data_IF_079525092247
#
_entry.id   IF_079525092247
#
_cell.length_a   1.000
_cell.length_b   1.000
_cell.length_c   1.000
_cell.angle_alpha   90.00
_cell.angle_beta   90.00
_cell.angle_gamma   90.00
#
_symmetry.space_group_name_H-M   'P 1'
#
loop_
_entity.id
_entity.type
_entity.pdbx_description
1 polymer ?
#
# COMPACT_ATOMS: atom_id res chain seq x y z
N UNK A 1 -32.41 24.01 -18.10
CA UNK A 1 -31.55 22.94 -18.14
C UNK A 1 -31.29 22.11 -19.71
N UNK A 2 -31.35 23.06 -20.66
CA UNK A 2 -31.11 22.19 -21.83
C UNK A 2 -29.78 23.13 -22.43
N UNK A 3 -29.30 24.44 -21.47
CA UNK A 3 -28.12 25.28 -22.52
C UNK A 3 -26.54 24.59 -22.11
N UNK A 4 -26.42 23.89 -21.13
CA UNK A 4 -25.17 23.23 -20.59
C UNK A 4 -24.79 21.57 -21.45
N UNK A 5 -25.71 21.23 -21.75
CA UNK A 5 -25.50 19.58 -22.44
C UNK A 5 -25.36 20.31 -24.06
N UNK A 6 -25.67 21.09 -24.45
CA UNK A 6 -25.34 21.72 -25.81
C UNK A 6 -24.00 22.08 -25.82
N UNK A 7 -23.34 22.95 -24.91
CA UNK A 7 -22.23 23.29 -25.35
C UNK A 7 -20.87 22.29 -25.16
N UNK A 8 -22.01 21.19 -24.26
CA UNK A 8 -20.43 20.38 -24.10
C UNK A 8 -19.83 19.69 -25.36
N UNK A 9 -21.47 19.16 -26.23
CA UNK A 9 -21.74 18.60 -27.30
C UNK A 9 -20.79 18.89 -28.08
N UNK A 10 -20.84 20.39 -28.60
CA UNK A 10 -20.39 21.37 -29.16
C UNK A 10 -18.25 21.53 -29.41
N UNK A 11 -18.23 21.66 -28.46
CA UNK A 11 -16.72 21.25 -27.56
C UNK A 11 -16.24 19.94 -28.12
N UNK A 12 -16.60 18.57 -27.81
CA UNK A 12 -16.50 17.50 -28.50
C UNK A 12 -16.33 17.02 -30.10
N UNK A 13 -17.50 17.57 -30.75
CA UNK A 13 -17.51 17.71 -32.12
C UNK A 13 -16.75 18.19 -33.04
N UNK A 14 -16.28 20.15 -32.32
CA UNK A 14 -15.06 20.61 -32.74
C UNK A 14 -13.49 19.88 -32.41
N UNK A 15 -13.31 19.30 -31.19
CA UNK A 15 -12.43 19.02 -31.17
C UNK A 15 -12.29 17.32 -32.10
N UNK A 16 -12.80 16.67 -32.06
CA UNK A 16 -12.82 15.24 -33.23
C UNK A 16 -12.55 15.71 -34.59
N UNK A 17 -13.40 17.15 -35.03
CA UNK A 17 -13.20 17.50 -36.60
C UNK A 17 -12.43 18.54 -36.86
N UNK A 18 -11.73 18.88 -35.61
CA UNK A 18 -10.16 19.65 -35.79
C UNK A 18 -9.11 18.46 -35.92
N UNK A 19 -8.85 17.18 -35.09
CA UNK A 19 -8.11 16.31 -35.08
C UNK A 19 -8.02 15.74 -36.62
N UNK A 20 -9.87 15.68 -37.48
CA UNK A 20 -9.32 15.07 -38.45
C UNK A 20 -8.70 15.70 -39.63
N UNK A 21 -8.45 17.02 -39.62
CA UNK A 21 -7.38 17.85 -40.55
C UNK A 21 -6.03 18.60 -40.77
N UNK A 22 -5.29 17.57 -39.13
CA UNK A 22 -4.60 17.51 -39.17
C UNK A 22 -3.65 16.82 -39.48
N UNK A 23 -4.26 15.52 -40.38
CA UNK A 23 -3.61 14.35 -40.35
C UNK A 23 -2.99 14.22 -41.84
N UNK A 24 -3.93 15.41 -43.11
CA UNK A 24 -3.65 15.57 -44.42
C UNK A 24 -2.74 16.42 -45.02
N UNK A 25 -1.57 16.69 -43.77
CA UNK A 25 -0.87 17.94 -44.21
C UNK A 25 1.05 17.58 -43.97
N UNK A 26 1.00 16.26 -43.32
CA UNK A 26 2.43 15.28 -43.64
C UNK A 26 2.71 14.76 -44.75
N UNK A 27 3.34 15.62 -45.56
CA UNK A 27 4.00 15.23 -46.61
C UNK A 27 5.82 14.93 -45.83
N UNK A 28 5.92 13.94 -45.95
CA UNK A 28 7.17 13.09 -46.17
C UNK A 28 8.12 14.28 -45.63
N UNK A 29 8.31 14.35 -44.30
CA UNK A 29 9.34 14.19 -43.36
C UNK A 29 9.81 12.77 -42.76
N UNK A 30 11.08 12.43 -43.28
CA UNK A 30 11.61 11.23 -42.63
C UNK A 30 12.07 11.72 -41.00
N UNK A 31 11.16 11.34 -40.10
CA UNK A 31 11.40 11.70 -38.55
C UNK A 31 12.31 10.82 -38.30
N UNK A 32 13.81 10.53 -38.72
CA UNK A 32 14.45 9.29 -37.84
C UNK A 32 14.19 9.46 -36.50
N UNK A 33 13.17 8.56 -35.97
CA UNK A 33 13.03 8.73 -35.00
C UNK A 33 14.33 7.71 -33.83
N UNK A 34 15.01 8.42 -33.41
CA UNK A 34 16.31 7.82 -32.38
C UNK A 34 15.46 7.07 -31.88
N UNK A 35 16.20 6.21 -31.53
CA UNK A 35 15.92 4.98 -30.34
C UNK A 35 15.54 5.34 -29.24
N UNK A 36 14.21 5.27 -29.05
CA UNK A 36 14.15 5.60 -27.59
C UNK A 36 14.77 4.81 -26.78
N UNK A 37 15.38 5.50 -26.26
CA UNK A 37 16.44 4.58 -25.16
C UNK A 37 15.10 4.31 -24.10
N UNK A 38 14.97 3.15 -23.89
CA UNK A 38 14.32 2.46 -22.73
C UNK A 38 14.82 2.63 -21.37
N UNK A 39 14.03 3.42 -20.45
CA UNK A 39 14.21 4.12 -19.18
C UNK A 39 15.05 2.54 -18.89
N UNK A 40 15.89 2.78 -18.34
CA UNK A 40 16.61 1.04 -17.01
C UNK A 40 15.50 0.69 -16.39
N UNK A 41 14.84 -0.26 -16.58
CA UNK A 41 14.49 -1.28 -16.01
C UNK A 41 14.21 -0.65 -14.32
N UNK A 42 13.43 -0.23 -13.70
CA UNK A 42 13.33 0.36 -12.49
C UNK A 42 14.16 -1.04 -11.92
N UNK A 43 15.04 -0.98 -11.04
CA UNK A 43 15.42 -2.16 -10.30
C UNK A 43 14.41 -2.46 -9.01
N UNK A 44 13.89 -3.29 -9.27
CA UNK A 44 13.45 -4.08 -8.24
C UNK A 44 14.43 -4.65 -6.87
N UNK A 45 14.11 -2.97 -5.75
CA UNK A 45 14.90 -3.58 -4.96
C UNK A 45 14.23 -4.78 -3.88
N UNK A 46 15.26 -5.64 -4.06
CA UNK A 46 14.44 -6.94 -2.74
C UNK A 46 14.51 -6.18 -1.72
N UNK A 47 13.29 -6.28 -0.93
CA UNK A 47 13.23 -6.28 0.51
C UNK A 47 13.96 -7.50 1.52
N UNK A 48 14.68 -7.07 2.50
CA UNK A 48 15.70 -7.62 3.69
C UNK A 48 14.53 -8.79 3.85
N UNK A 49 15.08 -10.10 4.09
CA UNK A 49 14.11 -10.48 4.86
C UNK A 49 14.52 -10.62 6.08
N UNK A 50 13.65 -10.18 7.43
CA UNK A 50 13.90 -10.18 8.79
C UNK A 50 13.01 -10.79 9.59
N UNK A 51 13.93 -11.21 10.56
CA UNK A 51 13.00 -12.43 11.39
C UNK A 51 12.40 -11.26 12.65
N UNK A 52 11.27 -11.07 13.22
CA UNK A 52 10.47 -10.65 13.44
C UNK A 52 10.19 -11.26 15.13
N UNK A 53 10.33 -12.36 15.18
CA UNK A 53 9.57 -13.57 16.52
C UNK A 53 9.23 -14.77 16.01
N UNK A 54 8.71 -15.33 17.48
CA UNK A 54 8.20 -16.91 16.95
C UNK A 54 6.80 -16.95 17.09
N UNK A 55 5.97 -18.13 16.46
CA UNK A 55 4.83 -18.27 16.57
C UNK A 55 4.45 -18.38 17.83
N UNK A 56 4.91 -18.75 18.90
CA UNK A 56 4.99 -19.13 20.14
C UNK A 56 5.07 -18.15 21.66
N UNK A 57 5.52 -16.87 20.71
CA UNK A 57 5.75 -15.97 21.81
C UNK A 57 4.15 -14.85 21.43
N UNK A 58 3.38 -15.24 20.33
CA UNK A 58 2.30 -14.25 20.16
C UNK A 58 0.91 -15.15 20.61
N UNK A 59 0.42 -13.76 21.45
CA UNK A 59 -1.12 -14.30 22.00
C UNK A 59 -1.89 -13.74 21.29
N UNK A 60 -3.56 -14.37 21.60
CA UNK A 60 -4.44 -13.73 20.48
C UNK A 60 -4.96 -12.18 21.24
N UNK A 61 -4.55 -11.14 20.43
CA UNK A 61 -5.20 -9.82 21.02
C UNK A 61 -4.01 -8.67 21.54
N UNK A 62 -3.12 -9.94 21.77
CA UNK A 62 -1.52 -9.19 22.21
C UNK A 62 -1.23 -8.44 21.22
N UNK A 63 -0.59 -7.41 20.82
CA UNK A 63 0.37 -6.59 19.69
C UNK A 63 1.73 -7.01 20.69
N UNK A 64 2.48 -7.15 19.50
CA UNK A 64 3.98 -7.57 19.61
C UNK A 64 4.70 -6.79 18.63
N UNK A 65 5.36 -5.77 19.52
CA UNK A 65 6.03 -4.36 18.33
C UNK A 65 7.17 -4.99 18.04
N UNK A 66 7.66 -4.60 16.51
CA UNK A 66 8.65 -4.90 15.55
C UNK A 66 8.85 -3.63 14.96
N UNK A 67 10.19 -4.32 14.36
CA UNK A 67 10.54 -2.78 13.27
C UNK A 67 10.46 -3.82 11.89
N UNK A 68 10.25 -3.07 10.29
CA UNK A 68 10.56 -3.85 9.34
C UNK A 68 10.34 -2.41 8.65
N UNK A 69 11.18 -2.34 7.27
CA UNK A 69 12.10 -3.33 6.66
C UNK A 69 13.51 -3.12 7.44
N UNK A 70 13.34 -1.56 8.58
CA UNK A 70 14.76 -1.23 8.87
C UNK A 70 14.52 -0.91 10.66
N UNK A 71 15.39 -0.26 10.99
CA UNK A 71 14.62 0.12 12.65
C UNK A 71 14.02 1.36 13.05
N UNK A 72 14.04 2.38 11.85
CA UNK A 72 13.31 3.59 11.46
C UNK A 72 12.23 3.53 11.14
N UNK A 73 11.11 2.05 10.92
CA UNK A 73 10.28 1.73 10.64
C UNK A 73 9.23 0.93 11.63
N UNK A 74 8.87 1.57 12.47
CA UNK A 74 7.80 0.48 13.53
C UNK A 74 6.39 -0.04 12.98
N UNK A 75 6.25 -0.94 13.81
CA UNK A 75 5.13 -1.88 12.92
C UNK A 75 4.77 -2.73 14.52
N UNK A 76 4.35 -3.84 14.19
CA UNK A 76 3.38 -4.46 14.86
C UNK A 76 3.33 -5.95 14.37
N UNK A 77 3.41 -6.78 15.01
CA UNK A 77 2.89 -8.40 14.70
C UNK A 77 1.62 -8.60 15.29
N UNK A 78 0.18 -9.11 15.32
CA UNK A 78 -0.51 -9.67 16.20
C UNK A 78 -1.15 -10.72 15.55
N UNK A 79 -1.40 -11.72 16.34
CA UNK A 79 -2.26 -12.39 16.56
C UNK A 79 -4.11 -12.54 16.53
N UNK A 80 -4.95 -12.77 15.30
CA UNK A 80 -6.17 -12.45 15.75
C UNK A 80 -7.01 -13.48 16.20
N UNK A 81 -6.39 -15.01 16.34
CA UNK A 81 -7.11 -15.83 16.79
C UNK A 81 -8.50 -16.27 15.66
N UNK A 82 -8.80 -15.87 14.10
CA UNK A 82 -9.32 -16.53 13.07
C UNK A 82 -8.69 -15.72 11.86
N UNK A 83 -8.60 -17.06 11.22
CA UNK A 83 -8.01 -16.35 9.62
C UNK A 83 -8.22 -15.23 9.11
N UNK A 84 -7.29 -14.50 8.47
CA UNK A 84 -8.08 -13.47 7.87
C UNK A 84 -7.14 -13.16 6.48
N UNK A 85 -6.98 -12.12 5.42
CA UNK A 85 -6.48 -11.74 4.36
C UNK A 85 -4.76 -11.85 4.92
N UNK A 86 -4.08 -12.18 3.96
CA UNK A 86 -2.39 -12.02 4.07
C UNK A 86 -1.95 -12.67 5.61
N UNK A 87 -3.06 -13.43 6.48
CA UNK A 87 -2.84 -14.00 7.79
C UNK A 87 -2.09 -15.06 7.49
N UNK A 88 -0.86 -15.44 8.35
CA UNK A 88 0.21 -16.51 7.96
C UNK A 88 0.20 -17.60 9.51
N UNK A 89 0.39 -18.56 9.49
CA UNK A 89 0.82 -19.70 11.00
C UNK A 89 -0.11 -20.34 10.91
N UNK A 90 -0.05 -21.29 11.84
CA UNK A 90 -1.29 -22.44 11.68
C UNK A 90 -2.34 -22.24 11.50
N UNK A 91 -3.02 -21.46 11.95
CA UNK A 91 -4.39 -20.91 11.90
C UNK A 91 -4.22 -19.35 10.97
N UNK A 92 -3.68 -19.44 10.04
CA UNK A 92 -3.72 -17.78 9.48
C UNK A 92 -4.08 -16.78 9.59
N UNK A 93 -3.36 -16.58 11.35
CA UNK A 93 -4.37 -15.49 12.05
C UNK A 93 -3.45 -14.38 12.36
N UNK A 94 -1.67 -14.53 12.10
CA UNK A 94 -0.93 -13.59 12.49
C UNK A 94 -0.69 -12.69 11.34
N UNK A 95 -1.24 -11.31 11.26
CA UNK A 95 -0.40 -10.17 10.57
C UNK A 95 0.26 -9.54 10.98
N UNK A 96 1.09 -8.71 9.96
CA UNK A 96 2.04 -7.66 10.93
C UNK A 96 1.80 -6.34 10.18
N UNK A 97 1.61 -5.10 10.41
CA UNK A 97 1.84 -4.04 10.04
C UNK A 97 2.41 -2.56 10.72
N UNK A 98 2.43 -1.76 9.81
CA UNK A 98 2.95 -0.69 10.18
C UNK A 98 2.35 0.32 11.33
N UNK A 99 2.73 0.60 12.09
CA UNK A 99 2.26 1.26 13.28
C UNK A 99 2.43 2.59 12.95
N UNK A 100 2.98 3.10 11.82
CA UNK A 100 2.68 4.94 11.43
C UNK A 100 1.39 5.24 10.05
N UNK A 101 0.93 6.54 10.95
CA UNK A 101 -0.11 6.60 10.27
C UNK A 101 -0.03 7.15 8.71
N UNK A 102 -0.64 6.51 8.07
CA UNK A 102 -0.67 7.10 6.57
C UNK A 102 -0.83 8.56 5.91
N UNK A 103 -1.84 9.34 6.89
CA UNK A 103 -2.20 10.35 6.59
C UNK A 103 -1.21 11.58 7.26
N UNK A 104 -0.64 11.09 8.06
CA UNK A 104 0.27 12.27 8.63
C UNK A 104 1.20 11.79 9.79
N UNK A 105 1.54 10.34 9.74
CA UNK A 105 2.96 9.96 10.63
C UNK A 105 2.33 9.90 11.92
N UNK A 106 1.51 9.85 12.52
CA UNK A 106 1.07 9.67 14.00
C UNK A 106 1.01 7.97 14.46
N UNK A 107 1.74 8.13 15.38
CA UNK A 107 1.54 6.79 15.81
C UNK A 107 0.28 6.01 16.30
N UNK A 108 0.15 4.82 15.71
CA UNK A 108 -1.09 4.00 15.73
C UNK A 108 -1.15 3.25 17.23
N UNK A 109 -2.05 3.05 17.93
CA UNK A 109 -2.38 1.98 19.07
C UNK A 109 -3.69 1.02 18.65
N UNK A 110 -3.13 -0.74 18.77
CA UNK A 110 -4.31 -1.47 18.57
C UNK A 110 -5.37 -1.60 19.72
N UNK A 111 -6.76 -1.62 19.27
CA UNK A 111 -7.50 -2.06 20.04
C UNK A 111 -7.92 -3.21 19.65
N UNK A 112 -7.96 -4.51 20.67
CA UNK A 112 -8.48 -5.29 20.58
C UNK A 112 -9.58 -5.79 20.81
N UNK A 113 -10.48 -4.58 21.03
CA UNK A 113 -12.13 -5.03 20.69
C UNK A 113 -12.69 -5.03 19.28
N UNK A 114 -12.28 -4.47 18.37
CA UNK A 114 -12.29 -4.08 17.21
C UNK A 114 -11.62 -4.60 16.28
N UNK A 115 -10.22 -4.94 16.70
CA UNK A 115 -9.28 -5.28 15.98
C UNK A 115 -8.69 -4.83 15.14
N UNK A 116 -8.41 -3.39 15.02
CA UNK A 116 -8.24 -2.16 14.56
C UNK A 116 -7.17 -1.37 15.26
N UNK A 117 -6.39 -0.56 14.24
CA UNK A 117 -5.33 0.20 14.73
C UNK A 117 -5.71 1.80 14.65
N UNK A 118 -5.48 2.91 15.59
CA UNK A 118 -6.51 3.61 15.23
C UNK A 118 -5.30 4.93 15.54
N UNK A 119 -5.56 5.93 14.84
CA UNK A 119 -4.87 6.74 15.00
C UNK A 119 -5.56 7.74 15.41
N UNK A 120 -4.54 8.65 16.88
CA UNK A 120 -4.97 9.34 17.65
C UNK A 120 -5.32 10.77 17.42
N UNK A 121 -4.29 11.44 15.92
CA UNK A 121 -4.34 12.57 15.61
C UNK A 121 -5.88 13.29 14.87
N UNK A 122 -5.83 11.98 13.80
CA UNK A 122 -7.54 12.60 13.16
C UNK A 122 -8.12 11.66 12.82
N UNK A 123 -7.97 10.63 14.25
CA UNK A 123 -9.19 9.54 13.98
C UNK A 123 -9.25 8.29 12.93
N UNK A 124 -8.20 8.24 12.29
CA UNK A 124 -8.28 7.27 11.08
C UNK A 124 -8.50 6.23 11.19
N UNK A 125 -9.19 5.16 11.12
CA UNK A 125 -8.74 3.78 11.82
C UNK A 125 -8.28 2.57 10.96
N UNK A 126 -8.06 1.61 10.89
CA UNK A 126 -7.66 0.47 10.04
C UNK A 126 -7.92 -0.99 10.91
N UNK A 127 -8.79 -1.91 9.91
CA UNK A 127 -9.00 -2.69 10.01
C UNK A 127 -8.35 -3.87 9.88
N UNK A 128 -7.32 -4.25 10.91
CA UNK A 128 -6.62 -5.66 11.06
C UNK A 128 -6.72 -7.06 10.45
N UNK A 129 -8.59 -7.29 10.41
CA UNK A 129 -9.05 -8.24 9.86
C UNK A 129 -9.18 -8.75 8.79
N UNK A 130 -9.23 -6.96 7.90
CA UNK A 130 -9.53 -6.70 6.88
C UNK A 130 -7.89 -6.65 5.74
N UNK A 131 -6.53 -6.81 6.26
CA UNK A 131 -5.79 -6.74 5.72
C UNK A 131 -5.08 -4.96 5.64
N UNK A 132 -5.75 -4.47 6.79
CA UNK A 132 -5.20 -2.92 7.11
C UNK A 132 -6.28 -1.63 6.55
N UNK A 133 -7.45 -2.33 5.89
CA UNK A 133 -8.15 -1.17 4.78
C UNK A 133 -8.41 0.10 6.13
N UNK A 134 -8.53 0.99 5.66
CA UNK A 134 -8.88 2.31 6.23
C UNK A 134 -10.60 2.43 6.24
N UNK A 135 -11.30 2.47 7.29
CA UNK A 135 -12.46 2.08 7.33
C UNK A 135 -13.14 3.19 7.84
N UNK A 136 -12.21 4.07 8.21
CA UNK A 136 -12.89 5.89 9.09
C UNK A 136 -11.69 6.54 8.67
N UNK A 137 -11.77 8.04 8.93
CA UNK A 137 -10.75 8.85 8.80
C UNK A 137 -10.42 9.63 7.72
N UNK A 138 -9.32 9.92 8.03
CA UNK A 138 -8.83 11.38 7.69
C UNK A 138 -7.42 10.54 5.94
N UNK A 139 -7.32 9.11 6.60
CA UNK A 139 -6.28 8.66 5.75
C UNK A 139 -7.17 8.50 4.31
N UNK A 140 -6.39 8.52 3.24
CA UNK A 140 -6.46 8.11 1.90
C UNK A 140 -5.64 6.50 1.28
N UNK A 141 -5.31 5.69 2.19
CA UNK A 141 -4.46 4.77 1.61
C UNK A 141 -4.67 3.70 3.20
N UNK A 142 -4.69 2.61 3.02
CA UNK A 142 -4.03 1.34 3.72
C UNK A 142 -3.30 1.18 4.20
N UNK A 143 -3.55 0.55 5.55
CA UNK A 143 -2.43 0.83 6.21
C UNK A 143 -1.50 -0.51 6.14
N UNK A 144 -0.08 0.11 5.50
CA UNK A 144 0.58 -1.00 4.70
C UNK A 144 1.01 -1.88 5.61
N UNK A 145 0.63 -3.21 5.02
CA UNK A 145 1.10 -4.57 5.58
C UNK A 145 2.21 -5.66 5.59
N UNK A 146 2.95 -6.20 6.13
CA UNK A 146 3.73 -7.21 6.05
C UNK A 146 3.88 -8.21 4.82
N UNK A 147 4.20 -8.97 4.14
CA UNK A 147 4.36 -9.85 3.19
C UNK A 147 4.90 -10.74 4.39
N UNK A 148 4.58 -11.55 4.84
CA UNK A 148 5.15 -12.39 6.36
C UNK A 148 4.83 -14.06 6.12
N UNK A 149 5.74 -14.49 6.52
CA UNK A 149 6.50 -16.18 6.70
C UNK A 149 6.28 -16.85 7.39
N UNK A 150 6.00 -17.85 7.81
CA UNK A 150 6.33 -18.65 9.04
C UNK A 150 7.18 -20.07 8.60
N UNK A 151 8.43 -20.06 9.23
CA UNK A 151 9.35 -21.33 9.11
C UNK A 151 9.06 -22.10 9.64
N UNK A 152 9.92 -23.58 9.39
CA UNK A 152 9.69 -24.50 9.49
C UNK A 152 9.91 -24.57 11.69
N UNK A 153 10.88 -23.64 12.01
CA UNK A 153 11.28 -23.53 13.33
C UNK A 153 10.46 -22.98 13.78
N UNK A 154 9.16 -22.70 13.10
CA UNK A 154 8.22 -21.35 13.99
C UNK A 154 8.73 -20.12 14.10
N UNK A 155 9.70 -19.54 13.30
CA UNK A 155 10.03 -18.54 13.28
C UNK A 155 9.13 -17.72 12.31
N UNK A 156 8.89 -16.27 12.75
CA UNK A 156 8.18 -15.45 11.86
C UNK A 156 9.10 -14.53 11.14
N UNK A 157 9.03 -14.12 9.65
CA UNK A 157 10.05 -13.32 8.89
C UNK A 157 8.85 -12.56 7.93
N UNK A 158 9.35 -11.36 8.07
CA UNK A 158 9.14 -10.28 7.08
C UNK A 158 9.78 -10.74 5.71
N UNK A 159 9.47 -10.07 4.75
CA UNK A 159 9.72 -10.43 3.38
C UNK A 159 9.61 -9.48 2.16
N UNK A 160 8.42 -7.98 2.74
CA UNK A 160 7.88 -7.21 1.68
C UNK A 160 7.10 -6.61 2.49
N UNK A 161 6.10 -5.49 1.81
CA UNK A 161 5.62 -4.32 2.21
C UNK A 161 4.74 -4.59 1.02
N UNK A 162 3.36 -4.12 1.45
CA UNK A 162 2.13 -4.20 0.22
C UNK A 162 2.13 -2.74 -0.05
N UNK A 163 2.10 -1.55 0.73
CA UNK A 163 2.28 -0.45 0.27
C UNK A 163 3.44 0.49 0.95
N UNK A 164 3.20 2.14 0.28
CA UNK A 164 4.62 2.66 0.86
C UNK A 164 4.61 3.25 2.65
N UNK A 165 5.51 3.03 2.82
CA UNK A 165 5.47 3.48 4.32
C UNK A 165 5.24 5.26 3.97
N UNK A 166 4.47 5.61 5.23
CA UNK A 166 4.78 7.08 5.38
C UNK A 166 6.01 8.29 5.10
N UNK A 167 6.13 9.17 4.67
CA UNK A 167 7.37 9.87 4.73
C UNK A 167 8.68 9.07 3.75
N UNK A 168 8.68 8.07 3.42
CA UNK A 168 9.05 7.34 2.37
C UNK A 168 9.01 7.51 0.78
N UNK A 169 10.13 7.41 0.04
CA UNK A 169 10.34 7.43 -1.46
C UNK A 169 10.30 6.32 -2.03
N UNK A 170 10.96 5.33 -0.96
CA UNK A 170 11.21 3.56 -1.28
C UNK A 170 10.77 3.39 0.43
N UNK A 171 10.73 1.98 0.42
CA UNK A 171 10.42 1.14 1.37
C UNK A 171 11.95 0.35 2.36
N UNK A 172 12.77 0.10 1.16
CA UNK A 172 14.44 0.34 1.07
C UNK A 172 14.91 1.34 0.47
N UNK A 173 15.95 1.23 1.84
CA UNK A 173 17.47 2.33 1.13
C UNK A 173 18.23 1.86 0.97
#
# INVERSE_FOLDING_TARGET
MKKCDLMVDLGRRRFLSGAGMAAAGAAATTITSAPAQAKPAAALVEYPVSRLGTVTELKVNEPKDVSYPDGDAPGVLIKLGKRVPGGVGPDGDIVGFSTVCPHKGYPLAFNATDKTLNCPGHYSRFDCEAGGQQIWGQSTQNLPQYALRVEANGDIVAEGLDELLYGRLSNVL
#
